data_IF_558607580784
#
_entry.id   IF_558607580784
#
_cell.length_a   1.000
_cell.length_b   1.000
_cell.length_c   1.000
_cell.angle_alpha   90.00
_cell.angle_beta   90.00
_cell.angle_gamma   90.00
#
_symmetry.space_group_name_H-M   'P 1'
#
loop_
_entity.id
_entity.type
_entity.pdbx_description
1 polymer ?
#
# COMPACT_ATOMS: atom_id res chain seq x y z
N UNK A 1 12.80 33.73 18.57
CA UNK A 1 11.48 33.48 18.92
C UNK A 1 10.20 33.39 18.42
N UNK A 2 10.39 31.72 18.10
CA UNK A 2 9.37 31.41 16.46
C UNK A 2 9.21 29.92 16.09
N UNK A 3 10.36 29.08 16.89
CA UNK A 3 10.61 27.95 16.94
C UNK A 3 9.15 26.95 17.33
N UNK A 4 8.53 27.25 18.71
CA UNK A 4 7.60 26.78 18.98
C UNK A 4 6.46 26.58 18.69
N UNK A 5 5.88 28.45 17.43
CA UNK A 5 4.59 27.98 17.19
C UNK A 5 5.09 27.24 15.99
N UNK A 6 5.91 27.00 15.18
CA UNK A 6 6.63 26.47 13.93
C UNK A 6 5.82 24.50 14.66
N UNK A 7 6.68 24.22 15.72
CA UNK A 7 6.28 23.06 16.27
C UNK A 7 5.06 22.57 16.17
N UNK A 8 4.28 23.67 17.22
CA UNK A 8 3.01 23.15 17.59
C UNK A 8 2.26 23.26 16.23
N UNK A 9 2.53 23.85 14.88
CA UNK A 9 1.58 23.32 13.80
C UNK A 9 1.98 21.92 13.52
N UNK A 10 3.36 21.81 13.08
CA UNK A 10 4.18 20.56 12.29
C UNK A 10 3.27 19.25 12.76
N UNK A 11 3.47 19.54 14.71
CA UNK A 11 3.00 18.39 15.85
C UNK A 11 1.15 18.49 15.35
N UNK A 12 0.38 19.33 15.30
CA UNK A 12 -1.10 19.36 14.82
C UNK A 12 -0.67 18.55 13.34
N UNK A 13 -0.19 19.16 12.15
CA UNK A 13 -0.28 18.80 10.91
C UNK A 13 0.17 16.54 11.10
N UNK A 14 0.85 16.15 11.77
CA UNK A 14 1.37 14.94 12.27
C UNK A 14 0.55 14.34 12.50
N UNK A 15 -0.18 14.67 13.67
CA UNK A 15 -1.66 14.18 14.35
C UNK A 15 -2.59 14.05 13.64
N UNK A 16 -3.17 15.53 12.72
CA UNK A 16 -4.34 14.84 12.01
C UNK A 16 -3.91 14.31 10.32
N UNK A 17 -3.04 14.12 10.29
CA UNK A 17 -2.06 13.03 9.22
C UNK A 17 -2.38 11.38 10.04
N UNK A 18 -1.65 11.19 10.96
CA UNK A 18 -1.36 10.07 11.36
C UNK A 18 -2.91 9.08 12.15
N UNK A 19 -3.62 10.19 12.65
CA UNK A 19 -4.77 10.16 13.06
C UNK A 19 -6.08 10.06 12.30
N UNK A 20 -6.09 10.85 10.81
CA UNK A 20 -7.26 10.90 10.09
C UNK A 20 -7.20 9.71 9.15
N UNK A 21 -8.41 8.92 9.98
CA UNK A 21 -9.13 7.38 9.18
C UNK A 21 -10.20 7.93 7.94
N UNK A 22 -8.73 7.91 6.67
CA UNK A 22 -8.86 7.94 5.34
C UNK A 22 -10.06 7.36 5.09
N UNK A 23 -11.20 7.28 4.67
CA UNK A 23 -11.96 6.54 3.72
C UNK A 23 -11.59 6.10 2.61
N UNK A 24 -11.20 4.85 2.56
CA UNK A 24 -10.71 4.22 1.80
C UNK A 24 -12.03 3.50 0.89
N UNK A 25 -11.86 4.37 -0.81
CA UNK A 25 -13.49 3.69 -2.09
C UNK A 25 -12.77 1.51 -1.83
N UNK A 26 -13.54 1.39 -0.56
CA UNK A 26 -13.40 -0.45 -0.61
C UNK A 26 -14.27 -0.55 -2.21
N UNK A 27 -14.84 -0.19 -2.57
CA UNK A 27 -15.35 -0.63 -4.10
C UNK A 27 -14.00 -0.43 -4.95
N UNK A 28 -13.60 0.19 -4.99
CA UNK A 28 -12.35 0.35 -6.05
C UNK A 28 -11.52 -0.41 -5.65
N UNK A 29 -11.08 -1.00 -4.39
CA UNK A 29 -10.14 -2.09 -4.17
C UNK A 29 -10.68 -3.04 -4.67
N UNK A 30 -11.83 -3.43 -4.30
CA UNK A 30 -11.73 -4.97 -4.37
C UNK A 30 -12.26 -5.03 -5.94
N UNK A 31 -12.25 -4.20 -7.04
CA UNK A 31 -12.31 -4.24 -8.69
C UNK A 31 -10.67 -4.16 -8.60
N UNK A 32 -9.95 -3.45 -8.19
CA UNK A 32 -8.40 -3.21 -8.67
C UNK A 32 -8.08 -5.00 -8.12
N UNK A 33 -8.36 -5.00 -6.80
CA UNK A 33 -7.73 -6.95 -6.35
C UNK A 33 -8.37 -8.01 -7.26
N UNK A 34 -9.61 -7.96 -7.74
CA UNK A 34 -10.18 -8.70 -8.39
C UNK A 34 -9.96 -8.94 -9.62
N UNK A 35 -9.72 -7.53 -10.42
CA UNK A 35 -10.30 -7.09 -11.58
C UNK A 35 -8.36 -7.46 -12.76
N UNK A 36 -7.37 -7.55 -11.64
CA UNK A 36 -6.42 -8.29 -12.14
C UNK A 36 -5.97 -9.32 -12.35
N UNK A 37 -7.17 -10.39 -12.19
CA UNK A 37 -6.71 -11.58 -12.18
C UNK A 37 -6.28 -12.44 -14.07
N UNK A 38 -7.19 -11.32 -14.79
CA UNK A 38 -6.47 -12.18 -16.08
C UNK A 38 -5.18 -11.58 -16.43
N UNK A 39 -4.53 -10.52 -15.97
CA UNK A 39 -3.78 -9.91 -16.42
C UNK A 39 -2.28 -10.35 -15.49
N UNK A 40 -2.49 -11.08 -14.93
CA UNK A 40 -0.83 -11.61 -13.98
C UNK A 40 -0.66 -12.76 -14.23
N UNK A 41 -1.15 -13.83 -15.31
CA UNK A 41 -1.05 -14.76 -15.73
C UNK A 41 0.16 -14.95 -16.35
N UNK A 42 0.67 -13.84 -16.90
CA UNK A 42 2.28 -13.68 -17.58
C UNK A 42 3.29 -13.54 -16.55
N UNK A 43 2.81 -13.01 -15.63
CA UNK A 43 3.90 -12.53 -14.24
C UNK A 43 4.33 -13.80 -13.26
N UNK A 44 3.51 -14.25 -13.06
CA UNK A 44 3.70 -15.68 -12.43
C UNK A 44 4.77 -16.58 -13.15
N UNK A 45 4.99 -16.84 -14.48
CA UNK A 45 5.55 -17.26 -15.04
C UNK A 45 7.36 -16.69 -14.67
N UNK A 46 7.02 -15.87 -14.32
CA UNK A 46 8.75 -15.23 -14.02
C UNK A 46 9.23 -15.14 -12.89
N UNK A 47 8.38 -15.34 -11.69
CA UNK A 47 8.59 -15.15 -10.29
C UNK A 47 8.82 -16.79 -9.78
N UNK A 48 10.17 -16.52 -9.52
CA UNK A 48 11.29 -18.01 -8.50
C UNK A 48 10.15 -18.52 -7.24
N UNK A 49 9.08 -17.62 -6.87
CA UNK A 49 8.40 -17.41 -5.70
C UNK A 49 6.78 -18.29 -6.05
N UNK A 50 6.46 -18.34 -7.46
CA UNK A 50 5.33 -18.43 -8.04
C UNK A 50 5.10 -20.04 -7.26
N UNK A 51 3.86 -20.56 -7.16
CA UNK A 51 3.62 -21.55 -6.96
C UNK A 51 3.93 -22.94 -8.32
N UNK A 52 3.77 -22.57 -9.49
CA UNK A 52 4.56 -23.62 -10.19
C UNK A 52 6.35 -23.32 -10.01
N UNK A 53 6.83 -22.14 -9.96
CA UNK A 53 7.94 -22.13 -10.45
C UNK A 53 8.71 -22.31 -8.93
N UNK A 54 8.62 -22.77 -8.44
CA UNK A 54 9.44 -22.58 -6.48
C UNK A 54 10.38 -23.76 -6.83
N UNK A 55 11.90 -22.78 -6.84
CA UNK A 55 12.90 -23.43 -6.76
C UNK A 55 13.34 -23.18 -5.05
N UNK A 56 13.31 -24.89 -4.81
CA UNK A 56 14.14 -25.12 -3.07
C UNK A 56 15.69 -24.58 -2.97
N UNK A 57 15.85 -23.42 -2.37
CA UNK A 57 17.47 -23.22 -2.11
C UNK A 57 17.89 -24.38 -1.22
N UNK A 58 18.73 -25.31 -1.45
CA UNK A 58 19.46 -25.72 -0.65
C UNK A 58 20.66 -25.63 -0.49
#
# INVERSE_FOLDING_TARGET
MGRGRAKAKQTKVARDLKYDSHEIDLKKLADELHGEGERNSSFDDDDPFAEGNYISRA
#
